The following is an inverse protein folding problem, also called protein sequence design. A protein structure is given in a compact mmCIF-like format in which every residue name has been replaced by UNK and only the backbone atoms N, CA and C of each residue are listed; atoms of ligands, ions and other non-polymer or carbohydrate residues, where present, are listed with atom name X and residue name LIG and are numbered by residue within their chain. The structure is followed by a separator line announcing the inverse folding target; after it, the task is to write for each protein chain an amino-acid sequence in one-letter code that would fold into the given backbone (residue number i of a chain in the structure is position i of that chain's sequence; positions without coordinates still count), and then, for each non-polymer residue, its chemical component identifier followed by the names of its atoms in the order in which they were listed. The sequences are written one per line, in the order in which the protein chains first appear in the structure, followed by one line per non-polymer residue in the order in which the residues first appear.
data_IF_153567708118
#
_entry.id   IF_153567708118
#
_cell.length_a   1.000
_cell.length_b   1.000
_cell.length_c   1.000
_cell.angle_alpha   90.00
_cell.angle_beta   90.00
_cell.angle_gamma   90.00
#
_symmetry.space_group_name_H-M   'P 1'
#
loop_
_entity.id
_entity.type
_entity.pdbx_description
1 polymer ?
#
# COMPACT_ATOMS: atom_id res chain seq x y z
N UNK A 1 -6.90 -6.03 14.55
CA UNK A 1 -6.01 -6.68 13.79
C UNK A 1 -4.71 -6.99 14.47
N UNK A 2 -4.13 -8.26 14.15
CA UNK A 2 -2.49 -8.25 14.79
C UNK A 2 -1.56 -7.60 13.90
N UNK A 3 -2.43 -7.57 12.32
CA UNK A 3 -0.70 -7.02 11.64
C UNK A 3 -1.56 -6.46 10.29
N UNK A 4 -1.25 -5.78 9.34
CA UNK A 4 -1.97 -5.50 7.67
C UNK A 4 -0.64 -5.03 6.92
N UNK A 5 -0.57 -5.90 6.08
CA UNK A 5 0.34 -5.69 4.47
C UNK A 5 -0.57 -4.84 3.61
N UNK A 6 -0.12 -3.44 3.54
CA UNK A 6 -0.88 -2.28 2.50
C UNK A 6 0.18 -2.82 1.13
N UNK A 7 -0.23 -3.28 0.15
CA UNK A 7 0.52 -3.40 -1.17
C UNK A 7 -0.11 -2.84 -2.37
N UNK A 8 0.99 -1.93 -2.98
CA UNK A 8 0.41 -0.89 -3.91
C UNK A 8 -1.00 0.11 -3.54
N UNK A 9 -0.66 0.47 -1.93
CA UNK A 9 -2.00 1.34 -1.55
C UNK A 9 -1.91 2.44 -2.37
N UNK A 10 -3.25 3.22 -2.50
CA UNK A 10 -3.75 4.80 -2.85
C UNK A 10 -4.56 5.45 -1.73
N UNK A 11 -4.27 6.53 -1.86
CA UNK A 11 -4.79 7.39 -0.80
C UNK A 11 -5.28 9.20 -1.72
N UNK A 12 -5.43 8.80 -2.84
CA UNK A 12 -6.04 9.88 -3.89
C UNK A 12 -6.56 9.41 -5.37
N UNK A 13 -7.05 10.37 -6.05
CA UNK A 13 -7.02 10.40 -7.65
C UNK A 13 -6.14 10.21 -8.65
N UNK A 14 -6.00 9.19 -9.27
CA UNK A 14 -4.90 9.05 -10.26
C UNK A 14 -4.79 10.30 -11.53
N UNK A 15 -6.07 10.23 -11.70
CA UNK A 15 -6.45 11.34 -12.79
C UNK A 15 -6.87 10.83 -13.82
N UNK A 16 -7.54 9.29 -13.96
CA UNK A 16 -7.81 8.32 -14.44
C UNK A 16 -8.99 8.35 -14.39
N UNK A 17 -9.81 9.05 -15.71
CA UNK A 17 -11.60 8.92 -15.13
C UNK A 17 -12.38 7.89 -14.65
N UNK A 18 -11.86 6.71 -14.97
CA UNK A 18 -12.60 4.86 -14.96
C UNK A 18 -12.23 4.84 -13.68
N UNK A 19 -10.48 4.72 -13.43
CA UNK A 19 -10.28 4.15 -12.29
C UNK A 19 -10.50 5.09 -10.95
N UNK A 20 -10.38 6.50 -11.29
CA UNK A 20 -11.27 7.45 -10.43
C UNK A 20 -12.75 7.95 -9.65
N UNK A 21 -13.17 7.29 -10.95
CA UNK A 21 -15.20 7.45 -10.59
C UNK A 21 -14.73 5.73 -9.73
N UNK A 22 -14.37 4.51 -10.07
CA UNK A 22 -14.18 3.32 -9.53
C UNK A 22 -13.80 3.68 -7.66
N UNK A 23 -12.81 4.44 -7.75
CA UNK A 23 -11.95 4.48 -6.26
C UNK A 23 -12.86 5.26 -5.49
N UNK A 24 -13.56 6.63 -6.63
CA UNK A 24 -14.10 7.88 -5.97
C UNK A 24 -14.49 7.96 -4.26
N UNK A 25 -15.13 6.78 -3.73
CA UNK A 25 -16.07 6.39 -2.35
C UNK A 25 -14.83 5.96 -1.35
N UNK A 26 -13.78 5.83 -1.87
CA UNK A 26 -12.78 5.20 -1.26
C UNK A 26 -11.73 6.41 -0.62
N UNK A 27 -11.61 7.42 -1.65
CA UNK A 27 -10.35 8.06 -1.24
C UNK A 27 -11.01 9.88 -1.54
N UNK A 28 -12.57 10.30 -1.59
CA UNK A 28 -12.96 11.15 -1.33
C UNK A 28 -13.06 11.52 0.07
N UNK A 29 -12.91 11.18 0.69
CA UNK A 29 -13.53 10.99 2.35
C UNK A 29 -11.65 11.51 3.01
N UNK A 30 -11.12 12.43 4.09
CA UNK A 30 -9.68 11.94 4.33
C UNK A 30 -9.84 11.43 5.40
N UNK A 31 -8.89 10.12 5.04
CA UNK A 31 -8.41 8.95 6.32
C UNK A 31 -8.13 9.57 7.63
N UNK A 32 -8.83 8.54 8.43
CA UNK A 32 -8.73 8.96 10.16
C UNK A 32 -7.43 8.30 10.51
N UNK A 33 -6.41 8.45 9.92
CA UNK A 33 -5.04 7.88 10.00
C UNK A 33 -4.61 7.57 11.76
N UNK A 34 -5.06 8.22 12.79
CA UNK A 34 -5.10 8.68 14.22
C UNK A 34 -5.98 6.66 14.61
N UNK A 35 -7.01 6.97 14.12
CA UNK A 35 -8.08 5.57 14.36
C UNK A 35 -7.47 4.42 13.29
N UNK A 36 -6.69 4.53 12.21
CA UNK A 36 -6.31 3.11 11.66
C UNK A 36 -5.34 3.01 12.22
N UNK A 37 -4.54 3.80 12.81
CA UNK A 37 -2.99 3.10 13.56
C UNK A 37 -3.25 2.95 14.37
N UNK A 38 -4.20 3.51 15.09
CA UNK A 38 -4.89 2.56 16.54
C UNK A 38 -5.54 1.05 16.52
N UNK A 39 -5.75 0.84 15.19
CA UNK A 39 -6.98 -0.39 14.96
C UNK A 39 -5.92 -1.34 14.06
N UNK A 40 -5.26 -0.92 13.59
CA UNK A 40 -4.55 -1.59 12.04
C UNK A 40 -3.42 -3.12 12.79
N UNK A 41 -2.97 -2.61 13.76
CA UNK A 41 -1.42 -3.67 14.21
C UNK A 41 -0.64 -3.31 14.07
N UNK A 42 0.76 -3.82 13.56
CA UNK A 42 2.11 -3.59 12.90
C UNK A 42 1.59 -3.61 11.34
N UNK A 43 2.08 -2.51 10.99
CA UNK A 43 1.79 -2.12 9.62
C UNK A 43 3.32 -2.20 8.84
N UNK A 44 2.66 -2.70 7.62
CA UNK A 44 3.56 -2.65 6.39
C UNK A 44 3.12 -2.56 5.39
N UNK A 45 4.27 -1.14 4.45
CA UNK A 45 3.56 -0.67 3.47
C UNK A 45 4.90 -1.35 2.21
N UNK A 46 3.85 -1.68 1.22
CA UNK A 46 4.95 -2.04 0.06
C UNK A 46 4.74 -1.62 -1.31
N UNK A 47 5.40 -0.97 -1.76
CA UNK A 47 5.13 0.03 -3.28
C UNK A 47 6.47 -0.77 -4.04
N UNK A 48 6.26 -0.90 -5.62
CA UNK A 48 6.93 -0.81 -6.37
C UNK A 48 7.64 0.66 -6.87
N UNK A 49 8.87 1.15 -7.23
CA UNK A 49 9.54 2.17 -7.54
C UNK A 49 8.87 2.85 -8.83
N UNK A 50 8.50 1.54 -9.97
CA UNK A 50 7.93 1.83 -11.39
C UNK A 50 6.65 1.03 -11.65
N UNK A 51 5.86 1.74 -10.24
CA UNK A 51 4.40 0.97 -10.93
C UNK A 51 3.74 1.87 -11.90
N UNK A 52 3.54 1.80 -12.91
CA UNK A 52 2.57 2.12 -13.68
C UNK A 52 1.25 2.66 -13.78
N UNK A 53 0.56 2.35 -12.50
CA UNK A 53 -0.34 2.55 -11.98
C UNK A 53 -0.79 3.55 -11.11
N UNK A 54 -0.27 3.52 -9.83
CA UNK A 54 -0.21 4.32 -8.54
C UNK A 54 1.02 4.71 -8.47
N UNK A 55 0.79 6.30 -8.72
CA UNK A 55 2.27 6.70 -7.92
C UNK A 55 2.68 6.79 -6.78
N UNK A 56 3.97 6.40 -6.36
CA UNK A 56 4.59 6.05 -5.14
C UNK A 56 4.66 7.18 -4.32
N UNK A 57 4.41 8.50 -4.34
CA UNK A 57 3.68 9.62 -3.68
C UNK A 57 2.88 9.10 -2.76
N UNK A 58 1.81 8.31 -3.27
CA UNK A 58 0.66 7.76 -2.44
C UNK A 58 1.07 6.70 -1.73
N UNK A 59 1.87 5.69 -1.53
CA UNK A 59 2.58 4.73 -0.57
C UNK A 59 3.28 5.85 0.41
N UNK A 60 3.82 7.04 0.45
CA UNK A 60 4.64 7.57 1.49
C UNK A 60 3.55 8.80 1.93
N UNK A 61 2.24 8.76 1.30
CA UNK A 61 1.31 9.40 2.04
C UNK A 61 0.81 8.34 3.30
N UNK A 62 0.93 6.93 2.73
CA UNK A 62 0.64 6.05 3.74
C UNK A 62 1.49 5.72 4.74
N UNK A 63 2.74 5.83 4.72
CA UNK A 63 3.50 5.40 5.20
C UNK A 63 3.52 6.62 6.60
N UNK A 64 3.58 7.84 6.16
CA UNK A 64 3.32 9.36 6.81
C UNK A 64 2.31 9.07 7.90
N UNK A 65 1.15 8.74 7.18
CA UNK A 65 -0.08 8.49 8.03
C UNK A 65 -0.28 7.50 9.07
N UNK A 66 0.32 6.43 8.73
CA UNK A 66 0.86 5.29 10.46
C UNK A 66 1.96 5.34 10.60
N UNK A 67 2.86 6.10 10.58
CA UNK A 67 4.19 6.04 10.94
C UNK A 67 5.20 5.16 11.17
N UNK A 68 5.13 4.64 9.69
CA UNK A 68 5.54 3.30 9.37
C UNK A 68 7.02 3.78 7.72
N UNK A 69 7.78 3.16 7.49
CA UNK A 69 8.40 3.38 6.29
C UNK A 69 7.89 2.86 5.30
N UNK A 70 8.10 2.98 3.83
CA UNK A 70 7.60 2.30 2.66
C UNK A 70 9.12 1.15 2.37
N UNK A 71 8.52 -0.09 1.83
CA UNK A 71 9.35 -1.16 1.75
C UNK A 71 9.34 -0.60 0.08
N UNK A 72 10.57 -0.37 -0.30
CA UNK A 72 10.35 -0.10 -1.37
C UNK A 72 10.83 -1.02 -2.80
N UNK A 73 10.17 -1.71 -3.40
CA UNK A 73 10.33 -2.85 -4.22
C UNK A 73 10.77 -2.59 -5.61
N UNK A 74 11.99 -2.42 -6.14
CA UNK A 74 12.65 -2.22 -6.73
C UNK A 74 12.28 -2.86 -8.85
N UNK A 75 11.31 -1.95 -9.04
CA UNK A 75 11.10 -2.69 -10.03
C UNK A 75 10.08 -3.86 -10.64
N UNK A 76 9.30 -3.89 -9.52
CA UNK A 76 8.24 -4.74 -9.18
C UNK A 76 6.91 -4.50 -10.22
N UNK A 77 6.97 -3.40 -10.93
CA UNK A 77 5.53 -3.06 -11.44
C UNK A 77 4.54 -2.67 -11.16
N UNK A 78 2.97 -3.18 -11.00
CA UNK A 78 2.38 -3.25 -9.46
C UNK A 78 1.75 -4.48 -8.88
N UNK A 79 3.16 -4.95 -8.92
CA UNK A 79 2.87 -6.35 -7.58
C UNK A 79 2.01 -7.46 -8.51
N UNK A 80 1.59 -7.42 -9.22
CA UNK A 80 0.83 -8.62 -9.50
C UNK A 80 1.36 -9.72 -10.93
N UNK A 81 -0.02 -10.26 -10.89
CA UNK A 81 1.11 -11.46 -12.12
C UNK A 81 1.23 -10.90 -14.09
N UNK A 82 0.62 -9.83 -13.76
CA UNK A 82 0.95 -9.24 -15.22
C UNK A 82 2.46 -8.17 -15.46
N UNK A 83 3.20 -8.11 -14.19
CA UNK A 83 4.45 -7.80 -13.95
C UNK A 83 5.50 -9.05 -13.57
N UNK A 84 4.74 -10.23 -13.36
CA UNK A 84 5.87 -11.61 -12.76
C UNK A 84 5.86 -11.52 -11.66
N UNK A 85 4.63 -10.72 -11.04
CA UNK A 85 5.08 -10.99 -9.36
C UNK A 85 3.80 -12.08 -9.11
N UNK A 86 4.20 -13.31 -9.09
CA UNK A 86 3.08 -14.49 -8.75
C UNK A 86 3.43 -15.04 -7.11
N UNK A 87 4.81 -14.48 -6.35
CA UNK A 87 5.08 -14.61 -5.41
C UNK A 87 5.51 -13.49 -4.79
N UNK A 88 5.57 -13.27 -2.96
CA UNK A 88 5.70 -12.22 -2.53
C UNK A 88 6.73 -12.97 -1.42
N UNK A 89 7.80 -13.01 -1.45
CA UNK A 89 8.69 -13.31 -0.29
C UNK A 89 8.92 -12.61 0.90
N UNK A 90 8.85 -11.33 0.29
CA UNK A 90 9.11 -10.32 1.14
C UNK A 90 8.26 -10.48 2.19
N UNK A 91 7.09 -10.10 1.38
CA UNK A 91 5.40 -10.41 2.70
C UNK A 91 5.51 -11.44 3.47
N UNK A 92 6.13 -12.81 2.67
CA UNK A 92 6.04 -14.00 3.88
C UNK A 92 7.14 -13.77 4.50
N UNK A 93 8.22 -13.39 4.32
CA UNK A 93 9.42 -13.04 5.43
C UNK A 93 8.97 -12.22 6.46
N UNK A 94 8.34 -11.06 6.02
CA UNK A 94 7.64 -10.10 7.20
C UNK A 94 6.44 -11.22 8.16
N UNK A 95 6.09 -11.87 7.66
CA UNK A 95 4.82 -12.64 8.23
C UNK A 95 5.64 -13.06 8.98
N UNK A 96 6.40 -13.77 8.65
CA UNK A 96 7.07 -15.12 9.69
C UNK A 96 8.01 -14.31 10.32
N UNK A 97 8.42 -13.30 10.71
CA UNK A 97 8.84 -12.34 11.32
C UNK A 97 7.64 -12.10 12.62
N UNK A 98 6.57 -12.25 12.16
CA UNK A 98 6.00 -11.47 13.36
C UNK A 98 5.50 -12.58 14.51
N UNK A 99 5.84 -12.42 15.80
CA UNK A 99 5.82 -13.37 16.94
C UNK A 99 4.44 -13.25 16.99
N UNK A 100 3.28 -14.05 16.23
CA UNK A 100 1.84 -14.14 16.18
C UNK A 100 1.34 -15.36 17.15
#
# INVERSE_FOLDING_TARGET
IKASFLVAGLTGQLGLPEFDDLNRTFVSAPFQWNQIRKFAGEVFVYHATNDPYVPIEQAYEIGKGLGVQVKEIQNGGHLNAEFGYTQFEELLCDIDSLAL
#
